data_IF_155133981081
#
_entry.id   IF_155133981081
#
_cell.length_a   1.000
_cell.length_b   1.000
_cell.length_c   1.000
_cell.angle_alpha   90.00
_cell.angle_beta   90.00
_cell.angle_gamma   90.00
#
_symmetry.space_group_name_H-M   'P 1'
#
loop_
_entity.id
_entity.type
_entity.pdbx_description
1 polymer ?
#
# COMPACT_ATOMS: atom_id res chain seq x y z
N UNK A 1 -10.69 -21.26 0.11
CA UNK A 1 -10.05 -20.02 -0.62
C UNK A 1 -9.40 -19.28 -0.20
N UNK A 2 -8.53 -18.41 -0.72
CA UNK A 2 -7.94 -17.34 0.11
C UNK A 2 -8.38 -16.04 -0.07
N UNK A 3 -8.15 -15.59 1.29
CA UNK A 3 -9.02 -13.68 1.56
C UNK A 3 -7.84 -12.55 1.83
N UNK A 4 -8.07 -11.94 0.92
CA UNK A 4 -7.44 -10.60 1.41
C UNK A 4 -8.28 -9.71 1.50
N UNK A 5 -7.93 -8.65 2.98
CA UNK A 5 -8.32 -7.69 2.95
C UNK A 5 -7.72 -6.29 3.02
N UNK A 6 -8.39 -5.72 1.85
CA UNK A 6 -7.76 -4.31 1.85
C UNK A 6 -8.32 -3.22 2.50
N UNK A 7 -7.40 -2.37 3.10
CA UNK A 7 -7.85 -1.40 3.89
C UNK A 7 -7.88 -0.14 3.83
N UNK A 8 -8.56 0.77 3.82
CA UNK A 8 -8.43 1.52 2.74
C UNK A 8 -9.14 1.61 1.72
N UNK A 9 -10.13 0.73 1.44
CA UNK A 9 -10.51 0.45 -0.17
C UNK A 9 -11.24 1.11 -0.68
N UNK A 10 -11.72 2.09 -0.53
CA UNK A 10 -12.00 3.67 -1.59
C UNK A 10 -10.53 3.99 -2.01
N UNK A 11 -9.52 3.70 -1.63
CA UNK A 11 -8.11 4.39 -2.33
C UNK A 11 -7.73 4.09 -3.70
N UNK A 12 -7.06 5.06 -4.52
CA UNK A 12 -7.14 4.84 -6.03
C UNK A 12 -6.41 3.69 -6.45
N UNK A 13 -5.79 3.56 -5.20
CA UNK A 13 -4.34 2.20 -5.74
C UNK A 13 -5.25 0.70 -5.47
N UNK A 14 -6.13 1.30 -4.08
CA UNK A 14 -7.16 -0.21 -3.43
C UNK A 14 -8.10 -0.42 -4.63
N UNK A 15 -8.59 0.28 -5.13
CA UNK A 15 -9.70 0.07 -6.46
C UNK A 15 -8.99 -0.43 -7.25
N UNK A 16 -7.84 -0.17 -7.68
CA UNK A 16 -6.60 -0.72 -8.88
C UNK A 16 -6.55 -2.07 -8.98
N UNK A 17 -6.01 -2.72 -6.96
CA UNK A 17 -6.83 -3.71 -6.79
C UNK A 17 -6.88 -4.35 -6.79
N UNK A 18 -8.69 -4.24 -6.22
CA UNK A 18 -9.91 -4.85 -6.00
C UNK A 18 -9.90 -5.10 -7.55
N UNK A 19 -9.91 -4.39 -8.81
CA UNK A 19 -9.83 -4.81 -10.24
C UNK A 19 -9.14 -5.76 -10.33
N UNK A 20 -8.02 -6.02 -9.93
CA UNK A 20 -7.09 -6.94 -10.40
C UNK A 20 -6.99 -8.05 -9.85
N UNK A 21 -7.37 -8.07 -8.34
CA UNK A 21 -7.89 -9.39 -7.32
C UNK A 21 -9.00 -10.10 -8.16
N UNK A 22 -10.34 -9.53 -8.42
CA UNK A 22 -11.46 -9.93 -8.84
C UNK A 22 -11.21 -10.74 -10.63
N UNK A 23 -9.67 -9.75 -11.44
CA UNK A 23 -9.96 -10.51 -13.13
C UNK A 23 -8.64 -11.53 -12.81
N UNK A 24 -7.53 -11.51 -11.89
CA UNK A 24 -6.41 -12.01 -11.99
C UNK A 24 -6.46 -13.07 -11.16
N UNK A 25 -7.55 -13.47 -10.37
CA UNK A 25 -7.31 -14.52 -9.08
C UNK A 25 -8.87 -14.86 -8.51
N UNK A 26 -8.18 -15.98 -7.48
CA UNK A 26 -9.33 -16.71 -7.06
C UNK A 26 -9.57 -16.55 -5.43
N UNK A 27 -9.48 -14.97 -5.78
CA UNK A 27 -9.10 -14.31 -3.64
C UNK A 27 -10.50 -13.87 -3.34
N UNK A 28 -10.92 -13.99 -2.29
CA UNK A 28 -12.35 -13.25 -1.62
C UNK A 28 -11.34 -12.02 -1.35
N UNK A 29 -12.17 -10.64 -1.37
CA UNK A 29 -11.84 -9.52 -1.29
C UNK A 29 -12.34 -8.66 -0.22
N UNK A 30 -11.97 -8.55 0.82
CA UNK A 30 -12.28 -7.86 1.93
C UNK A 30 -12.19 -6.64 1.80
N UNK A 31 -13.40 -5.85 1.55
CA UNK A 31 -12.68 -4.47 1.48
C UNK A 31 -13.09 -3.58 3.50
N UNK A 32 -12.23 -3.10 3.48
CA UNK A 32 -12.78 -2.04 4.82
C UNK A 32 -12.47 -0.71 4.69
N UNK A 33 -13.08 0.22 4.67
CA UNK A 33 -13.14 1.57 4.80
C UNK A 33 -14.03 2.54 5.96
N UNK A 34 -13.98 3.91 5.91
CA UNK A 34 -15.21 4.34 7.19
C UNK A 34 -16.84 4.79 6.33
N UNK A 35 -16.74 4.50 5.18
CA UNK A 35 -17.95 5.05 4.40
C UNK A 35 -18.44 3.99 3.22
N UNK A 36 -18.69 2.84 3.54
CA UNK A 36 -19.19 1.99 2.68
C UNK A 36 -19.80 2.53 1.30
N UNK A 37 -20.80 3.25 1.14
CA UNK A 37 -21.29 3.70 -0.05
C UNK A 37 -20.84 4.60 -0.99
N UNK A 38 -19.27 4.72 -0.68
CA UNK A 38 -18.30 4.95 -1.49
C UNK A 38 -17.49 4.13 -2.21
N UNK A 39 -17.59 2.97 -2.09
CA UNK A 39 -17.39 1.68 -2.53
C UNK A 39 -18.05 1.46 -4.00
N UNK A 40 -17.67 1.17 -5.29
CA UNK A 40 -18.07 1.09 -6.65
C UNK A 40 -19.10 -0.14 -6.48
N UNK A 41 -20.33 -0.66 -6.94
CA UNK A 41 -20.67 -2.12 -7.20
C UNK A 41 -19.52 -2.69 -8.02
N UNK A 42 -18.72 -3.75 -7.85
CA UNK A 42 -18.35 -4.50 -8.48
C UNK A 42 -18.37 -5.73 -8.87
N UNK A 43 -20.42 -5.77 -8.53
CA UNK A 43 -21.17 -6.94 -9.45
C UNK A 43 -20.35 -8.64 -8.82
N UNK A 44 -19.83 -8.60 -7.68
CA UNK A 44 -18.91 -9.85 -7.82
C UNK A 44 -19.71 -10.44 -6.30
N UNK A 45 -19.72 -12.02 -6.47
CA UNK A 45 -20.17 -12.99 -5.07
C UNK A 45 -18.65 -13.15 -4.38
N UNK A 46 -17.52 -12.55 -4.48
CA UNK A 46 -16.53 -12.54 -3.51
C UNK A 46 -16.38 -11.52 -2.83
N UNK A 47 -16.28 -10.15 -2.91
CA UNK A 47 -16.49 -9.05 -2.29
C UNK A 47 -17.58 -9.29 -0.85
N UNK A 48 -17.06 -8.45 0.03
CA UNK A 48 -17.22 -8.57 1.00
C UNK A 48 -17.11 -7.41 1.82
N UNK A 49 -18.34 -6.46 2.70
CA UNK A 49 -17.43 -4.60 3.08
C UNK A 49 -17.68 -5.19 4.13
N UNK A 50 -16.93 -4.33 4.88
CA UNK A 50 -16.84 -3.67 6.70
C UNK A 50 -16.49 -2.55 6.39
N UNK A 51 -17.64 -1.75 7.23
CA UNK A 51 -17.64 -0.22 7.37
C UNK A 51 -17.06 -0.25 9.05
N UNK A 52 -15.58 0.67 8.62
CA UNK A 52 -14.90 0.98 10.33
C UNK A 52 -13.64 2.49 10.00
N UNK A 53 -13.39 2.57 10.89
CA UNK A 53 -12.38 3.67 11.17
C UNK A 53 -10.65 2.72 11.37
N UNK A 54 -9.96 2.85 10.29
CA UNK A 54 -8.81 1.94 10.49
C UNK A 54 -7.81 2.41 11.61
N UNK A 55 -7.99 3.47 13.05
CA UNK A 55 -7.93 3.97 14.27
C UNK A 55 -8.21 2.79 15.27
N UNK A 56 -9.26 2.42 14.94
CA UNK A 56 -10.39 1.57 16.12
C UNK A 56 -10.02 0.35 16.03
N UNK A 57 -9.26 -0.42 16.91
CA UNK A 57 -9.00 -1.71 16.99
C UNK A 57 -9.74 -2.85 16.86
N UNK A 58 -11.07 -2.76 17.29
CA UNK A 58 -11.92 -3.64 17.44
C UNK A 58 -13.37 -3.49 15.62
N UNK A 59 -13.27 -2.52 15.44
CA UNK A 59 -13.49 -2.33 13.69
C UNK A 59 -12.90 -3.74 12.80
N UNK A 60 -11.02 -2.63 12.92
CA UNK A 60 -10.22 -3.96 12.00
C UNK A 60 -10.42 -5.43 12.17
N UNK A 61 -10.22 -5.68 13.81
CA UNK A 61 -10.63 -6.80 14.19
C UNK A 61 -11.74 -8.15 14.00
N UNK A 62 -13.13 -6.81 13.73
CA UNK A 62 -13.77 -7.41 12.96
C UNK A 62 -13.74 -7.95 11.49
N UNK A 63 -13.20 -7.32 10.71
CA UNK A 63 -12.47 -7.37 9.39
C UNK A 63 -11.61 -8.61 8.86
N UNK A 64 -11.17 -9.29 9.89
CA UNK A 64 -9.51 -9.70 10.16
C UNK A 64 -9.89 -11.43 10.48
N UNK A 65 -11.37 -11.43 10.08
CA UNK A 65 -11.88 -13.20 10.62
C UNK A 65 -11.71 -14.13 9.22
N UNK A 66 -10.95 -14.89 9.13
CA UNK A 66 -10.29 -16.00 8.15
C UNK A 66 -9.48 -14.66 6.82
N UNK A 67 -8.98 -13.80 7.23
CA UNK A 67 -8.17 -12.66 6.37
C UNK A 67 -6.68 -14.24 6.73
N UNK A 68 -6.74 -14.06 5.01
CA UNK A 68 -4.72 -14.93 4.68
C UNK A 68 -3.88 -13.56 4.60
N UNK A 69 -4.14 -12.74 3.89
CA UNK A 69 -3.34 -11.47 3.53
C UNK A 69 -4.50 -10.01 4.05
N UNK A 70 -3.42 -9.06 4.31
CA UNK A 70 -3.96 -7.81 4.79
C UNK A 70 -2.57 -7.10 3.96
N UNK A 71 -3.75 -6.19 2.95
CA UNK A 71 -3.21 -4.87 1.96
C UNK A 71 -3.65 -3.58 2.23
N UNK A 72 -3.11 -2.59 3.30
CA UNK A 72 -3.24 -1.65 3.29
C UNK A 72 -2.74 -0.08 2.42
N UNK A 73 -3.45 0.07 1.85
CA UNK A 73 -3.07 1.39 1.56
C UNK A 73 -4.18 2.82 1.54
N UNK A 74 -3.59 3.24 2.77
CA UNK A 74 -4.09 4.53 3.45
C UNK A 74 -3.38 6.20 3.19
N UNK A 75 -4.21 6.55 4.02
CA UNK A 75 -3.66 8.37 4.28
C UNK A 75 -3.97 8.88 5.26
N UNK A 76 -3.73 9.95 5.60
CA UNK A 76 -3.82 10.76 7.03
C UNK A 76 -3.28 10.44 8.33
N UNK A 77 -3.80 9.62 9.23
CA UNK A 77 -3.08 9.64 10.70
C UNK A 77 -2.08 8.09 10.44
N UNK A 78 -0.97 7.81 9.36
CA UNK A 78 -0.73 6.53 9.02
C UNK A 78 0.01 6.04 10.46
N UNK A 79 0.91 6.71 10.76
CA UNK A 79 1.53 6.33 12.50
C UNK A 79 0.50 5.40 13.16
N UNK A 80 -0.39 5.95 13.73
CA UNK A 80 -1.86 5.42 14.70
C UNK A 80 -2.42 4.13 13.71
N UNK A 81 -2.44 4.70 12.85
CA UNK A 81 -3.22 3.18 11.78
C UNK A 81 -2.21 2.18 11.40
N UNK A 82 -0.68 1.97 11.47
CA UNK A 82 -0.38 1.15 11.38
C UNK A 82 0.04 0.69 13.00
N UNK A 83 -0.12 1.45 14.04
CA UNK A 83 0.04 0.72 15.34
C UNK A 83 -1.33 -0.09 15.42
N UNK A 84 -2.38 0.31 15.04
CA UNK A 84 -4.01 -0.52 14.67
C UNK A 84 -3.32 -1.82 14.47
N UNK A 85 -3.12 -1.48 12.79
CA UNK A 85 -3.06 -2.98 12.19
C UNK A 85 -2.22 -3.78 12.64
N UNK A 86 -1.30 -3.86 12.73
CA UNK A 86 -0.17 -4.48 13.58
C UNK A 86 -1.02 -4.81 14.38
N UNK A 87 -1.24 -4.79 15.66
CA UNK A 87 -2.42 -4.91 16.85
C UNK A 87 -2.88 -5.52 16.52
N UNK A 88 -3.70 -5.35 15.64
CA UNK A 88 -5.08 -6.09 15.36
C UNK A 88 -4.95 -7.40 14.77
N UNK A 89 -3.97 -7.51 13.57
CA UNK A 89 -3.48 -8.69 13.14
C UNK A 89 -2.69 -9.57 14.10
N UNK A 90 -2.29 -9.04 14.62
CA UNK A 90 -1.67 -10.08 15.82
C UNK A 90 -2.34 -10.53 16.60
N UNK A 91 -3.37 -9.99 16.76
CA UNK A 91 -4.68 -10.67 17.90
C UNK A 91 -5.50 -11.69 17.29
N UNK A 92 -5.52 -11.47 15.70
CA UNK A 92 -5.78 -12.75 14.93
C UNK A 92 -5.48 -13.50 14.30
N UNK A 93 -4.16 -13.41 14.99
CA UNK A 93 -2.87 -14.02 14.33
C UNK A 93 -2.72 -14.26 11.98
N UNK A 94 -2.85 -12.76 12.25
CA UNK A 94 -2.64 -12.74 10.37
C UNK A 94 -1.59 -12.16 10.67
N UNK A 95 -0.63 -13.04 9.52
CA UNK A 95 1.02 -12.41 9.44
C UNK A 95 1.37 -11.53 8.26
N UNK A 96 0.38 -11.95 6.80
CA UNK A 96 0.98 -11.21 5.69
C UNK A 96 0.42 -9.54 5.06
N UNK A 97 1.54 -8.36 5.37
CA UNK A 97 0.69 -7.48 5.36
C UNK A 97 2.01 -7.11 4.14
N UNK A 98 0.78 -6.53 3.05
CA UNK A 98 1.67 -5.39 2.42
C UNK A 98 0.57 -4.35 2.44
N UNK A 99 1.84 -3.01 3.12
CA UNK A 99 2.02 -2.05 3.00
C UNK A 99 2.12 -0.53 2.09
N UNK A 100 1.74 0.19 1.62
CA UNK A 100 1.65 1.22 0.87
C UNK A 100 2.23 2.62 1.30
N UNK A 101 3.51 2.36 1.33
CA UNK A 101 3.90 4.00 2.25
C UNK A 101 4.27 4.97 1.70
N UNK A 102 5.36 5.92 1.35
CA UNK A 102 5.75 7.58 0.41
C UNK A 102 7.07 6.95 -0.04
N UNK A 103 7.56 7.69 -1.12
CA UNK A 103 8.63 7.61 -1.53
C UNK A 103 9.87 8.65 -0.83
N UNK A 104 11.36 9.03 -0.28
CA UNK A 104 11.69 9.70 -0.07
C UNK A 104 11.88 9.75 1.56
N UNK A 105 10.87 8.43 2.49
CA UNK A 105 11.31 8.81 4.03
C UNK A 105 12.62 8.13 4.17
N UNK A 106 13.14 8.12 3.68
CA UNK A 106 14.86 7.21 4.26
C UNK A 106 15.60 8.68 3.31
N UNK A 107 15.63 9.20 2.91
CA UNK A 107 16.25 10.42 1.96
C UNK A 107 16.44 9.53 0.76
N UNK A 108 16.45 8.39 0.35
CA UNK A 108 16.53 7.65 -0.60
C UNK A 108 16.76 8.39 -2.01
N UNK A 109 15.77 9.27 -1.81
CA UNK A 109 16.02 10.05 -3.82
C UNK A 109 16.88 10.55 -4.02
N UNK A 110 17.20 10.95 -5.38
CA UNK A 110 18.53 12.06 -6.13
C UNK A 110 17.96 13.41 -5.32
N UNK A 111 18.96 13.95 -5.52
CA UNK A 111 18.75 15.49 -5.42
C UNK A 111 18.66 16.02 -7.15
N UNK A 112 18.12 16.93 -7.59
CA UNK A 112 17.23 17.92 -6.16
C UNK A 112 15.78 17.37 -6.30
N UNK A 113 15.65 15.89 -7.02
CA UNK A 113 14.06 15.13 -6.35
C UNK A 113 14.05 15.19 -4.99
N UNK A 114 14.70 14.82 -4.35
CA UNK A 114 14.53 14.75 -2.98
C UNK A 114 14.20 16.01 -2.19
N UNK A 115 14.74 16.75 -2.21
CA UNK A 115 14.49 18.58 -1.80
C UNK A 115 12.62 18.85 -2.77
N UNK A 116 12.42 18.83 -3.63
CA UNK A 116 11.65 18.50 -4.70
C UNK A 116 10.40 18.22 -3.69
N UNK A 117 10.49 16.63 -3.15
CA UNK A 117 9.74 15.63 -2.45
C UNK A 117 9.18 16.54 -1.14
N UNK A 118 10.79 16.92 -0.63
CA UNK A 118 10.29 17.12 1.27
C UNK A 118 9.47 18.46 0.89
N UNK A 119 9.45 19.35 -0.03
CA UNK A 119 8.77 20.54 -0.19
C UNK A 119 7.41 20.08 -0.09
N UNK A 120 6.92 19.62 -1.05
CA UNK A 120 5.69 18.92 -1.52
C UNK A 120 5.39 17.89 -0.07
N UNK A 121 5.72 17.24 0.74
CA UNK A 121 5.10 16.37 1.32
C UNK A 121 5.04 16.93 2.54
N UNK A 122 6.29 18.01 3.07
CA UNK A 122 6.20 18.35 3.69
C UNK A 122 6.51 17.09 5.23
N UNK A 123 5.56 17.68 6.21
CA UNK A 123 5.68 16.79 8.02
C UNK A 123 4.64 15.36 7.32
N UNK A 124 4.11 15.11 6.38
CA UNK A 124 3.84 14.02 6.52
C UNK A 124 4.57 12.98 5.79
N UNK A 125 5.98 12.87 5.70
CA UNK A 125 7.17 12.40 5.37
C UNK A 125 7.41 11.64 7.01
N UNK A 126 7.08 12.36 7.97
CA UNK A 126 7.69 12.12 9.49
C UNK A 126 6.50 10.75 9.56
N UNK A 127 5.02 11.38 9.32
CA UNK A 127 4.48 10.18 9.49
C UNK A 127 4.74 8.98 8.79
N UNK A 128 4.50 8.73 7.71
CA UNK A 128 5.21 7.78 6.34
C UNK A 128 6.31 6.71 7.11
N UNK A 129 7.22 7.60 7.54
CA UNK A 129 8.74 7.26 8.33
C UNK A 129 8.12 5.87 9.91
N UNK A 130 7.23 6.73 10.61
CA UNK A 130 6.86 6.37 11.61
C UNK A 130 6.45 4.83 11.27
N UNK A 131 4.86 5.12 10.55
CA UNK A 131 4.41 3.70 9.98
C UNK A 131 5.53 3.11 9.87
N UNK A 132 5.95 3.45 8.52
CA UNK A 132 7.40 2.52 7.89
C UNK A 132 7.98 1.22 9.26
N UNK A 133 8.48 2.37 10.56
CA UNK A 133 9.51 1.50 11.66
C UNK A 133 8.71 1.01 12.21
N UNK A 134 7.33 1.27 12.60
CA UNK A 134 6.33 0.41 13.74
C UNK A 134 5.89 -0.86 12.42
N UNK A 135 6.18 -0.75 11.71
CA UNK A 135 6.30 -2.19 10.54
C UNK A 135 7.26 -2.91 10.51
N UNK A 136 7.94 -2.43 10.14
CA UNK A 136 10.04 -3.18 10.40
C UNK A 136 9.85 -3.64 11.70
N UNK A 137 9.52 -2.96 13.00
CA UNK A 137 9.82 -3.28 13.81
C UNK A 137 9.12 -4.66 14.66
N UNK A 138 7.85 -4.84 13.87
CA UNK A 138 6.81 -5.73 13.94
C UNK A 138 7.45 -7.41 13.51
N UNK A 139 6.43 -8.23 14.31
CA UNK A 139 7.18 -9.59 14.12
C UNK A 139 6.37 -9.97 12.50
N UNK A 140 5.46 -9.24 11.84
CA UNK A 140 4.84 -9.63 10.93
C UNK A 140 5.48 -9.92 9.72
N UNK A 141 4.79 -10.73 8.39
CA UNK A 141 5.42 -10.89 7.39
C UNK A 141 4.98 -9.84 6.70
N UNK A 142 6.03 -8.36 6.33
CA UNK A 142 5.44 -7.38 5.87
C UNK A 142 6.08 -7.43 4.48
N UNK A 143 5.55 -6.13 3.23
CA UNK A 143 6.00 -6.00 2.16
C UNK A 143 6.06 -4.15 2.49
N UNK A 144 6.11 -3.37 2.76
CA UNK A 144 6.46 -1.90 2.05
C UNK A 144 6.89 -2.19 1.25
N UNK A 145 5.72 -1.11 0.26
CA UNK A 145 6.29 -0.40 -1.21
C UNK A 145 6.08 1.15 -1.03
N UNK A 146 6.68 1.51 -1.50
CA UNK A 146 7.09 3.18 -1.70
C UNK A 146 6.96 3.51 -2.72
N UNK A 147 5.97 3.95 -3.50
CA UNK A 147 6.13 4.32 -4.73
C UNK A 147 6.59 5.64 -5.36
N UNK A 148 7.41 5.67 -6.11
CA UNK A 148 7.15 7.11 -7.03
C UNK A 148 5.61 7.97 -6.97
N UNK A 149 5.74 8.64 -7.51
CA UNK A 149 4.46 10.02 -7.45
C UNK A 149 3.48 9.43 -8.24
N UNK A 150 2.24 9.01 -7.67
CA UNK A 150 1.54 8.11 -7.97
C UNK A 150 0.53 8.82 -9.34
N UNK A 151 0.59 8.00 -10.84
CA UNK A 151 0.16 8.61 -12.04
C UNK A 151 -1.78 7.53 -12.43
N UNK A 152 -2.15 7.95 -12.82
CA UNK A 152 -3.52 7.30 -13.71
C UNK A 152 -3.56 6.39 -14.99
N UNK A 153 -2.12 6.68 -15.40
CA UNK A 153 -1.94 5.92 -16.61
C UNK A 153 -2.28 4.73 -16.54
N UNK A 154 -3.10 4.27 -17.41
CA UNK A 154 -3.16 2.90 -17.87
C UNK A 154 -2.16 1.80 -17.86
N UNK A 155 -1.14 1.60 -17.25
CA UNK A 155 -0.14 0.69 -17.77
C UNK A 155 0.71 -0.30 -16.49
N UNK A 156 0.62 -0.94 -16.49
CA UNK A 156 1.53 -2.05 -15.41
C UNK A 156 3.18 -2.07 -15.86
N UNK A 157 3.51 -1.24 -15.50
CA UNK A 157 5.61 -0.62 -15.84
C UNK A 157 6.11 -0.47 -14.85
N UNK A 158 7.17 -1.00 -14.24
CA UNK A 158 7.83 -0.41 -13.08
C UNK A 158 9.01 -1.12 -12.75
N UNK A 159 10.05 -0.48 -12.15
CA UNK A 159 11.52 -1.48 -11.44
C UNK A 159 11.17 -1.15 -10.22
N UNK A 160 12.09 -1.59 -9.50
CA UNK A 160 12.17 -1.85 -7.62
C UNK A 160 13.82 -1.76 -7.48
N UNK A 161 13.70 -0.74 -6.31
CA UNK A 161 14.43 -0.65 -5.46
C UNK A 161 14.65 -0.84 -4.51
N UNK A 162 15.63 -1.87 -3.72
CA UNK A 162 16.11 -1.93 -2.01
C UNK A 162 15.69 -0.96 -1.69
N UNK A 163 15.54 -1.19 -0.08
CA UNK A 163 15.71 -0.29 0.66
C UNK A 163 16.53 0.66 0.72
N UNK A 164 18.48 0.30 0.58
CA UNK A 164 19.30 1.02 0.54
C UNK A 164 20.02 1.32 -0.70
N UNK A 165 18.70 1.08 -2.08
CA UNK A 165 19.44 1.74 -3.37
C UNK A 165 18.71 3.14 -3.43
N UNK A 166 19.59 3.92 -4.09
CA UNK A 166 18.89 5.15 -5.32
C UNK A 166 17.80 5.10 -5.60
N UNK A 167 17.14 5.40 -5.49
CA UNK A 167 15.54 5.41 -6.48
C UNK A 167 15.76 6.10 -7.45
N UNK A 168 15.10 4.87 -8.23
CA UNK A 168 15.55 5.29 -9.96
C UNK A 168 14.72 6.28 -10.98
N UNK A 169 13.34 6.61 -10.34
CA UNK A 169 12.52 7.36 -11.14
C UNK A 169 11.29 8.00 -10.10
N UNK A 170 11.01 9.39 -11.00
CA UNK A 170 10.02 10.35 -10.29
C UNK A 170 8.80 9.78 -9.89
N UNK A 171 7.68 8.84 -10.76
CA UNK A 171 6.61 8.43 -10.89
C UNK A 171 6.55 7.08 -11.23
N UNK A 172 4.84 6.62 -10.92
CA UNK A 172 4.68 5.05 -11.19
C UNK A 172 3.02 5.23 -11.37
N UNK A 173 2.26 4.44 -12.02
CA UNK A 173 1.02 3.82 -12.12
C UNK A 173 0.54 3.73 -10.90
N UNK A 174 -0.69 3.92 -10.67
CA UNK A 174 -1.64 3.56 -9.54
C UNK A 174 -1.57 2.16 -10.14
N UNK A 175 -2.13 1.85 -11.46
CA UNK A 175 -2.33 0.25 -11.76
C UNK A 175 -1.12 -0.33 -11.63
N UNK A 176 0.35 -0.34 -11.91
CA UNK A 176 1.41 -0.61 -11.35
C UNK A 176 1.91 -1.51 -10.09
N UNK A 177 1.51 -0.23 -8.96
CA UNK A 177 1.55 -0.68 -7.39
C UNK A 177 0.39 -1.57 -7.49
N UNK A 178 -0.82 -1.56 -7.57
CA UNK A 178 -1.90 -2.58 -7.20
C UNK A 178 -1.57 -4.00 -7.95
N UNK A 179 -0.80 -3.87 -8.84
CA UNK A 179 -0.40 -5.17 -9.84
C UNK A 179 0.35 -5.69 -8.96
N UNK A 180 1.62 -4.92 -8.76
CA UNK A 180 2.72 -5.57 -7.93
C UNK A 180 2.14 -6.05 -6.54
N UNK A 181 1.17 -5.41 -5.60
CA UNK A 181 0.70 -5.56 -4.43
C UNK A 181 0.11 -7.03 -4.22
N UNK A 182 -0.79 -7.49 -5.62
CA UNK A 182 -1.33 -8.65 -6.17
C UNK A 182 -0.36 -9.84 -6.04
N UNK A 183 0.68 -9.08 -7.10
CA UNK A 183 1.29 -10.42 -7.26
C UNK A 183 2.03 -11.09 -5.65
N UNK A 184 2.36 -10.04 -5.11
CA UNK A 184 3.28 -10.51 -3.86
C UNK A 184 2.11 -11.35 -2.95
N UNK A 185 0.65 -10.71 -3.04
CA UNK A 185 -0.48 -11.37 -2.22
C UNK A 185 -0.69 -12.61 -2.49
N UNK A 186 -0.46 -13.06 -3.90
CA UNK A 186 -0.75 -14.76 -4.50
C UNK A 186 0.73 -15.35 -4.35
N UNK A 187 2.14 -14.39 -4.29
CA UNK A 187 2.86 -14.76 -3.80
C UNK A 187 4.23 -14.67 -2.76
N UNK A 188 3.17 -15.19 -1.60
CA UNK A 188 3.50 -14.13 -0.07
C UNK A 188 5.00 -14.48 0.39
N UNK A 189 5.70 -15.17 -0.26
CA UNK A 189 7.44 -15.19 -0.24
C UNK A 189 7.99 -14.09 -0.73
N UNK A 190 7.27 -13.35 -1.87
CA UNK A 190 8.21 -12.55 -2.90
C UNK A 190 8.11 -11.40 -2.07
N UNK A 191 8.62 -10.58 -1.85
CA UNK A 191 9.57 -9.71 -0.99
C UNK A 191 9.03 -9.25 0.34
N UNK A 192 8.86 -11.01 1.37
CA UNK A 192 9.07 -11.29 2.73
C UNK A 192 9.53 -9.91 3.26
N UNK A 193 9.26 -9.71 4.15
CA UNK A 193 10.38 -8.96 4.95
C UNK A 193 11.32 -7.62 4.57
N UNK A 194 10.86 -6.95 3.29
CA UNK A 194 11.34 -6.09 2.38
C UNK A 194 10.47 -4.80 2.54
N UNK A 195 11.09 -4.03 2.35
CA UNK A 195 11.00 -2.33 1.88
C UNK A 195 11.29 -1.87 0.49
N UNK A 196 10.73 -1.86 -0.39
CA UNK A 196 10.64 -1.58 -1.96
C UNK A 196 10.45 -0.50 -2.45
N UNK A 197 11.37 0.17 -2.87
CA UNK A 197 10.97 1.47 -3.83
C UNK A 197 9.76 1.26 -5.28
N UNK A 198 9.84 1.69 -5.86
CA UNK A 198 8.69 1.64 -6.78
C UNK A 198 8.49 2.69 -7.62
N UNK A 199 9.44 3.03 -8.83
CA UNK A 199 9.22 3.55 -9.87
C UNK A 199 8.65 2.82 -11.34
N UNK A 200 8.55 3.78 -12.44
CA UNK A 200 8.47 3.73 -13.45
C UNK A 200 9.95 4.11 -14.27
N UNK A 201 10.77 2.76 -14.95
CA UNK A 201 11.83 3.22 -15.51
C UNK A 201 11.97 4.28 -16.89
N UNK A 202 12.98 5.14 -16.87
CA UNK A 202 13.32 6.01 -17.54
C UNK A 202 12.47 7.28 -17.28
N UNK A 203 12.13 7.32 -16.21
CA UNK A 203 11.78 8.95 -15.25
C UNK A 203 11.88 9.33 -14.39
N UNK A 204 13.83 9.50 -14.31
CA UNK A 204 14.82 10.57 -13.88
C UNK A 204 14.27 11.47 -13.86
N UNK A 205 14.94 12.21 -12.77
CA UNK A 205 14.37 14.27 -13.34
C UNK A 205 14.20 14.86 -11.82
N UNK A 206 13.67 15.91 -11.69
CA UNK A 206 13.91 16.69 -10.63
C UNK A 206 12.54 16.73 -9.58
N UNK A 207 11.77 16.23 -10.42
CA UNK A 207 10.38 16.39 -10.36
C UNK A 207 9.05 15.85 -11.18
N UNK A 208 8.35 15.00 -11.01
CA UNK A 208 7.33 14.36 -11.74
C UNK A 208 6.96 14.88 -12.90
N UNK A 209 6.62 14.74 -13.88
CA UNK A 209 6.89 14.89 -15.34
C UNK A 209 5.29 15.77 -15.88
N UNK A 210 4.54 15.98 -15.02
CA UNK A 210 3.25 16.89 -14.82
C UNK A 210 3.41 18.37 -14.26
N UNK A 211 4.33 18.27 -12.91
CA UNK A 211 4.83 19.64 -12.22
C UNK A 211 5.60 20.17 -13.39
N UNK A 212 5.19 20.81 -14.79
CA UNK A 212 5.92 21.43 -15.09
C UNK A 212 5.39 23.40 -14.51
#
# INVERSE_FOLDING_TARGET
>A
MKTVLIVGANGRVSIEATKIFLENSRFNVDLFLRNAHRIPDYASNRIKVYEGDAKNIEDLESALNNVDVVFASLSGSLDKQAETIVKAMDNKNVKRLIFVAAPGIYDELPEPFNQWNKEQFGEKLNRYRKASDIIENSDLDYTIIRPGWLTDKNENVYEITAKNETFKGTEVSRKSVASLAVQIAKNPELHSKENIGVNKPNTEGNKPAWFN
#
